data_IF_098975280998
#
_entry.id   IF_098975280998
#
_cell.length_a   1.000
_cell.length_b   1.000
_cell.length_c   1.000
_cell.angle_alpha   90.00
_cell.angle_beta   90.00
_cell.angle_gamma   90.00
#
_symmetry.space_group_name_H-M   'P 1'
#
loop_
_entity.id
_entity.type
_entity.pdbx_description
1 polymer ?
#
# COMPACT_ATOMS: atom_id res chain seq x y z
N UNK A 1 -13.82 7.88 1.57
CA UNK A 1 -12.95 8.73 1.25
C UNK A 1 -12.01 7.51 2.14
N UNK A 2 -11.05 6.77 1.05
CA UNK A 2 -10.35 5.57 2.04
C UNK A 2 -8.74 6.29 2.36
N UNK A 3 -8.83 6.55 3.82
CA UNK A 3 -7.53 6.44 4.51
C UNK A 3 -6.24 5.38 4.59
N UNK A 4 -5.46 6.12 4.01
CA UNK A 4 -4.36 4.99 3.78
C UNK A 4 -3.41 5.55 5.41
N UNK A 5 -3.70 3.89 5.75
CA UNK A 5 -3.13 4.05 7.39
C UNK A 5 -1.39 3.33 7.25
N UNK A 6 -0.46 3.91 7.57
CA UNK A 6 0.90 3.47 7.55
C UNK A 6 1.00 3.09 9.50
N UNK A 7 1.75 2.23 9.91
CA UNK A 7 1.71 1.85 11.50
C UNK A 7 0.75 2.70 12.35
N UNK A 8 -0.70 2.73 12.00
CA UNK A 8 -1.44 3.13 12.87
C UNK A 8 -1.26 4.92 12.74
N UNK A 9 -0.44 5.24 11.56
CA UNK A 9 -0.63 6.90 11.25
C UNK A 9 -1.18 7.13 10.07
N UNK A 10 -2.42 8.01 10.13
CA UNK A 10 -3.18 8.37 9.15
C UNK A 10 -2.40 9.23 8.22
N UNK A 11 -2.24 9.01 7.10
CA UNK A 11 -1.34 10.05 6.15
C UNK A 11 -2.45 11.15 5.54
N UNK A 12 -2.12 12.37 5.92
CA UNK A 12 -3.51 13.33 5.52
C UNK A 12 -2.83 13.12 4.17
N UNK A 13 -4.53 13.78 3.41
CA UNK A 13 -4.32 13.72 2.17
C UNK A 13 -4.77 15.34 1.70
N UNK A 14 -4.52 15.91 0.38
CA UNK A 14 -4.60 17.43 0.06
C UNK A 14 -4.79 17.04 -1.62
N UNK A 15 -6.51 17.53 -2.14
CA UNK A 15 -6.33 17.33 -3.42
C UNK A 15 -6.09 16.34 -4.20
N UNK A 16 -5.76 14.89 -3.61
CA UNK A 16 -4.84 14.11 -4.33
C UNK A 16 -3.82 13.67 -4.03
N UNK A 17 -3.27 14.50 -3.34
CA UNK A 17 -1.64 14.74 -2.79
C UNK A 17 -1.71 14.22 -1.61
N UNK A 18 0.00 13.45 -0.69
CA UNK A 18 -0.26 12.71 0.50
C UNK A 18 0.94 13.44 1.10
N UNK A 19 1.03 13.47 2.03
CA UNK A 19 1.37 14.55 2.92
C UNK A 19 2.76 13.64 3.36
N UNK A 20 3.70 14.18 2.75
CA UNK A 20 5.31 13.80 2.79
C UNK A 20 5.82 13.89 3.88
N UNK A 21 5.20 14.54 5.04
CA UNK A 21 5.79 14.74 6.19
C UNK A 21 5.16 13.98 7.69
N UNK A 22 3.88 13.42 7.16
CA UNK A 22 2.92 12.12 7.94
C UNK A 22 4.25 11.06 7.26
N UNK A 23 4.18 10.44 6.06
CA UNK A 23 5.12 9.45 5.77
C UNK A 23 6.51 9.79 6.68
N UNK A 24 7.27 10.61 6.45
CA UNK A 24 8.12 10.96 7.20
C UNK A 24 8.77 10.82 9.02
N UNK A 25 7.18 10.68 9.32
CA UNK A 25 6.76 10.32 11.16
C UNK A 25 6.57 8.92 10.71
N UNK A 26 5.86 8.48 9.85
CA UNK A 26 5.50 7.06 10.06
C UNK A 26 6.30 5.88 9.95
N UNK A 27 7.35 6.79 9.14
CA UNK A 27 8.81 5.79 8.62
C UNK A 27 9.65 6.51 9.64
N UNK A 28 9.70 6.46 10.83
CA UNK A 28 10.48 7.04 12.18
C UNK A 28 10.78 8.35 12.54
N UNK A 29 10.61 8.75 11.40
CA UNK A 29 10.94 10.25 12.06
C UNK A 29 12.84 10.62 11.97
N UNK A 30 13.15 9.97 10.96
CA UNK A 30 14.65 9.96 11.01
C UNK A 30 15.60 11.03 10.61
N UNK A 31 16.45 11.96 11.04
CA UNK A 31 16.60 13.28 10.23
C UNK A 31 17.29 13.62 9.17
N UNK A 32 17.52 12.00 8.60
CA UNK A 32 18.23 12.11 6.98
C UNK A 32 17.03 11.40 6.32
N UNK A 33 16.04 11.44 6.95
CA UNK A 33 14.97 10.80 6.09
C UNK A 33 14.19 12.30 5.78
N UNK A 34 14.27 13.85 6.00
CA UNK A 34 13.45 14.55 6.10
C UNK A 34 12.98 15.03 4.74
N UNK A 35 11.43 15.24 4.83
CA UNK A 35 10.84 15.49 3.10
C UNK A 35 11.98 17.40 2.71
N UNK A 36 12.54 17.52 3.18
CA UNK A 36 13.61 18.57 2.98
C UNK A 36 14.45 18.21 2.15
N UNK A 37 15.01 17.08 2.33
CA UNK A 37 16.39 16.35 2.14
C UNK A 37 16.09 15.40 1.02
N UNK A 38 15.25 14.88 1.11
CA UNK A 38 14.22 14.19 -0.36
C UNK A 38 13.80 15.25 -1.16
N UNK A 39 13.01 16.20 -1.18
CA UNK A 39 12.79 17.35 -2.05
C UNK A 39 14.00 18.08 -2.98
N UNK A 40 15.33 18.25 -2.04
CA UNK A 40 16.91 18.69 -2.46
C UNK A 40 17.42 17.50 -3.49
N UNK A 41 16.82 16.99 -3.16
CA UNK A 41 17.96 15.39 -4.35
C UNK A 41 17.69 15.90 -5.49
N UNK A 42 18.50 15.27 -6.24
CA UNK A 42 19.19 16.03 -7.92
C UNK A 42 18.23 15.03 -8.63
N UNK A 43 18.43 13.69 -8.22
CA UNK A 43 17.38 12.53 -8.56
C UNK A 43 15.58 12.92 -8.72
N UNK A 44 15.37 13.27 -7.22
CA UNK A 44 13.95 13.40 -6.85
C UNK A 44 13.83 14.75 -7.65
N UNK A 45 14.42 15.83 -7.75
CA UNK A 45 14.18 16.89 -8.97
C UNK A 45 14.08 16.72 -10.53
N UNK A 46 14.80 15.83 -11.05
CA UNK A 46 14.26 15.15 -12.46
C UNK A 46 13.06 14.51 -12.54
N UNK A 47 12.76 13.40 -11.68
CA UNK A 47 11.42 13.10 -11.38
C UNK A 47 10.27 13.98 -11.28
N UNK A 48 10.17 14.81 -9.94
CA UNK A 48 9.39 15.99 -10.21
C UNK A 48 9.27 16.43 -11.73
N UNK A 49 10.19 16.81 -12.40
CA UNK A 49 10.38 17.54 -14.05
C UNK A 49 9.19 16.69 -14.86
N UNK A 50 10.23 15.18 -14.76
CA UNK A 50 9.49 14.33 -15.35
C UNK A 50 7.76 14.25 -15.96
N UNK A 51 7.13 14.32 -14.40
CA UNK A 51 5.75 14.11 -13.56
C UNK A 51 4.89 15.12 -14.43
N UNK A 52 5.31 16.84 -13.88
CA UNK A 52 4.95 17.94 -13.84
C UNK A 52 4.84 17.89 -16.28
N UNK A 53 5.85 17.21 -16.85
CA UNK A 53 6.03 17.16 -17.87
C UNK A 53 4.06 16.55 -18.67
N UNK A 54 3.72 15.40 -17.90
CA UNK A 54 2.13 14.92 -17.82
C UNK A 54 1.03 15.91 -17.77
N UNK A 55 1.37 17.03 -17.30
CA UNK A 55 0.25 17.70 -17.11
C UNK A 55 -0.15 17.16 -15.62
N UNK A 56 0.64 16.89 -14.78
CA UNK A 56 0.21 16.10 -13.77
C UNK A 56 0.84 17.29 -12.54
N UNK A 57 0.21 17.47 -11.40
CA UNK A 57 0.44 18.44 -9.84
C UNK A 57 1.28 17.18 -9.27
N UNK A 58 3.09 17.54 -9.31
CA UNK A 58 4.02 16.38 -8.91
C UNK A 58 4.00 17.12 -7.13
N UNK A 59 3.84 18.02 -6.74
CA UNK A 59 3.74 18.27 -5.35
C UNK A 59 3.41 19.67 -5.54
N UNK A 60 3.10 20.07 -3.94
CA UNK A 60 2.30 21.23 -3.37
C UNK A 60 3.00 21.30 -1.93
N UNK A 61 3.42 22.32 -1.62
CA UNK A 61 3.63 22.90 -0.89
C UNK A 61 3.39 24.24 0.45
N UNK A 62 2.53 23.57 1.50
CA UNK A 62 1.83 24.98 2.43
C UNK A 62 3.28 25.51 3.66
N UNK A 63 3.54 26.44 3.30
CA UNK A 63 4.17 27.40 4.29
C UNK A 63 2.98 28.28 5.22
N UNK A 64 2.81 27.40 6.48
CA UNK A 64 2.02 27.90 7.66
C UNK A 64 0.63 26.84 7.72
N UNK A 65 -0.19 27.88 8.98
CA UNK A 65 -0.99 27.07 9.40
C UNK A 65 -1.39 25.79 9.79
N UNK A 66 -2.48 25.04 10.09
CA UNK A 66 -2.53 23.66 10.49
C UNK A 66 -1.77 22.66 9.54
N UNK A 67 -1.84 22.76 7.69
CA UNK A 67 -2.41 21.76 6.91
C UNK A 67 -0.61 21.94 6.62
N UNK A 68 0.20 22.15 7.30
CA UNK A 68 1.83 22.89 6.75
C UNK A 68 2.30 22.06 6.55
N UNK A 69 3.35 21.52 5.39
CA UNK A 69 3.94 20.50 4.56
C UNK A 69 3.91 20.07 3.18
N UNK A 70 4.96 19.44 3.17
CA UNK A 70 4.65 19.27 1.83
C UNK A 70 3.97 17.89 1.68
N UNK A 71 3.00 17.80 0.24
CA UNK A 71 1.77 17.24 0.00
C UNK A 71 2.85 16.56 -1.61
N UNK A 72 2.75 15.44 -1.79
CA UNK A 72 3.16 14.67 -3.05
C UNK A 72 1.95 13.67 -3.62
N UNK A 73 2.41 13.86 -5.17
CA UNK A 73 1.49 12.93 -5.72
C UNK A 73 1.94 11.75 -5.52
N UNK A 74 1.44 10.27 -5.88
CA UNK A 74 1.23 8.48 -5.71
C UNK A 74 2.81 8.42 -5.97
N UNK A 75 3.36 8.50 -7.07
CA UNK A 75 4.60 8.49 -7.95
C UNK A 75 5.94 8.77 -6.46
N UNK A 76 5.95 10.11 -5.91
CA UNK A 76 6.52 10.37 -5.07
C UNK A 76 6.78 9.70 -3.92
N UNK A 77 5.60 9.20 -3.42
CA UNK A 77 5.40 8.66 -1.98
C UNK A 77 5.97 7.48 -2.24
N UNK A 78 6.48 6.88 -3.67
CA UNK A 78 6.91 5.43 -3.80
C UNK A 78 8.03 5.97 -3.93
N UNK A 79 8.29 6.69 -4.88
CA UNK A 79 9.66 7.26 -4.57
C UNK A 79 10.46 8.00 -3.53
N UNK A 80 9.74 8.15 -2.11
CA UNK A 80 10.29 8.52 -1.23
C UNK A 80 10.58 7.30 -0.39
N UNK A 81 9.48 6.51 -0.51
CA UNK A 81 9.65 4.95 0.10
C UNK A 81 10.75 4.25 -0.24
N UNK A 82 11.18 4.29 -1.58
CA UNK A 82 12.13 3.61 -2.28
C UNK A 82 13.74 4.30 -1.96
N UNK A 83 13.62 5.57 -1.91
CA UNK A 83 14.65 6.33 -1.43
C UNK A 83 15.16 6.21 0.59
N UNK A 84 14.31 5.69 1.42
CA UNK A 84 14.65 5.37 2.69
C UNK A 84 14.91 4.12 2.80
N UNK A 85 14.36 3.28 2.17
CA UNK A 85 14.36 1.94 2.50
C UNK A 85 15.14 1.07 1.13
N UNK A 86 16.47 0.84 1.14
CA UNK A 86 17.03 0.40 0.27
C UNK A 86 16.05 -1.45 0.29
N UNK A 87 15.88 -2.04 0.92
CA UNK A 87 15.17 -3.12 0.70
C UNK A 87 13.85 -2.78 0.49
N UNK A 88 13.02 -1.76 0.43
CA UNK A 88 11.77 -1.73 0.11
C UNK A 88 12.00 -1.40 -1.85
N UNK A 89 13.07 -0.50 -1.89
CA UNK A 89 13.56 -0.10 -3.46
C UNK A 89 14.12 -1.71 -4.30
N UNK A 90 15.02 -2.66 -3.44
CA UNK A 90 15.04 -3.55 -4.15
C UNK A 90 13.79 -4.34 -4.20
N UNK A 91 12.44 -5.12 -3.55
CA UNK A 91 11.55 -5.33 -3.72
C UNK A 91 10.52 -4.68 -4.92
N UNK A 92 10.77 -3.62 -5.37
CA UNK A 92 10.18 -3.14 -6.34
C UNK A 92 10.37 -3.23 -7.42
N UNK A 93 12.45 -3.37 -7.44
CA UNK A 93 12.85 -3.61 -9.15
C UNK A 93 12.42 -5.02 -9.11
N UNK A 94 12.38 -5.66 -8.20
CA UNK A 94 12.41 -7.55 -8.42
C UNK A 94 11.16 -7.59 -8.59
N UNK A 95 9.96 -7.07 -8.14
CA UNK A 95 8.53 -7.03 -8.55
C UNK A 95 8.58 -6.84 -10.08
N UNK A 96 9.29 -5.53 -10.38
CA UNK A 96 8.80 -4.98 -11.83
C UNK A 96 9.77 -5.86 -12.79
N UNK A 97 11.03 -6.49 -12.54
CA UNK A 97 11.95 -7.35 -13.52
C UNK A 97 10.88 -8.66 -13.85
N UNK A 98 10.02 -9.09 -12.96
CA UNK A 98 9.38 -9.98 -12.69
C UNK A 98 8.00 -10.15 -13.46
N UNK A 99 7.44 -8.84 -13.28
CA UNK A 99 5.92 -8.43 -13.75
C UNK A 99 6.24 -8.44 -15.28
N UNK A 100 7.70 -8.54 -15.90
CA UNK A 100 8.43 -8.28 -16.93
C UNK A 100 9.02 -9.69 -17.85
N UNK A 101 9.08 -10.67 -16.49
CA UNK A 101 9.53 -12.07 -17.13
C UNK A 101 8.46 -13.11 -16.62
N UNK A 102 6.96 -12.76 -16.36
CA UNK A 102 5.77 -13.67 -15.62
C UNK A 102 6.10 -14.22 -13.97
N UNK A 103 6.75 -13.64 -13.62
CA UNK A 103 6.87 -14.34 -12.11
C UNK A 103 7.48 -13.21 -10.75
N UNK A 104 6.56 -12.87 -10.50
CA UNK A 104 6.92 -12.32 -9.27
C UNK A 104 7.40 -12.89 -7.79
N UNK A 105 8.96 -12.27 -7.45
CA UNK A 105 9.47 -13.49 -6.70
C UNK A 105 9.79 -12.78 -5.27
N UNK A 106 8.97 -11.81 -4.87
CA UNK A 106 8.44 -11.37 -3.70
C UNK A 106 7.12 -11.76 -2.79
N UNK A 107 6.37 -12.41 -4.00
CA UNK A 107 4.87 -12.92 -3.01
C UNK A 107 5.83 -14.38 -2.75
N UNK A 108 5.05 -14.88 -1.33
CA UNK A 108 5.64 -16.39 -1.25
C UNK A 108 4.81 -17.23 -2.61
N UNK A 109 5.57 -17.93 -3.14
CA UNK A 109 4.83 -18.70 -4.48
C UNK A 109 3.82 -19.33 -3.94
N UNK A 110 2.53 -18.72 -3.49
CA UNK A 110 1.29 -19.46 -3.55
C UNK A 110 1.30 -20.77 -4.58
N UNK A 111 1.92 -21.94 -4.07
CA UNK A 111 1.77 -22.89 -4.62
C UNK A 111 0.27 -23.52 -4.98
N UNK A 112 0.01 -24.25 -6.32
CA UNK A 112 -1.24 -24.15 -6.50
C UNK A 112 -2.48 -25.24 -5.15
N UNK A 113 -1.45 -25.83 -4.07
CA UNK A 113 -1.87 -25.98 -3.67
C UNK A 113 -2.67 -25.44 -2.23
N UNK A 114 -2.61 -23.92 -2.29
CA UNK A 114 -3.06 -23.11 -1.32
C UNK A 114 -4.21 -22.72 -1.77
N UNK A 115 -4.98 -22.60 -2.95
CA UNK A 115 -6.06 -22.25 -3.36
C UNK A 115 -7.32 -23.47 -3.36
N UNK A 116 -6.78 -24.86 -2.95
CA UNK A 116 -7.56 -26.28 -3.01
C UNK A 116 -7.83 -25.99 -1.26
N UNK A 117 -9.51 -25.57 -1.50
CA UNK A 117 -10.34 -26.03 -0.12
C UNK A 117 -10.37 -27.86 -0.13
N UNK A 118 -10.08 -28.45 0.33
CA UNK A 118 -10.25 -29.43 0.80
C UNK A 118 -11.90 -29.72 0.11
N UNK A 119 -11.89 -31.45 -0.59
CA UNK A 119 -13.55 -31.66 -0.59
C UNK A 119 -14.55 -31.70 -0.04
N UNK A 120 -13.73 -31.71 1.21
CA UNK A 120 -14.44 -31.79 2.62
C UNK A 120 -14.89 -30.24 3.60
N UNK A 121 -14.44 -29.63 2.92
CA UNK A 121 -14.12 -27.91 3.97
C UNK A 121 -14.90 -27.36 2.58
N UNK A 122 -15.37 -27.94 1.11
CA UNK A 122 -15.77 -27.08 0.23
C UNK A 122 -17.52 -28.23 0.30
N UNK A 123 -17.37 -29.04 0.83
CA UNK A 123 -18.99 -29.77 1.45
C UNK A 123 -19.25 -29.14 2.90
N UNK A 124 -19.25 -29.00 3.33
CA UNK A 124 -18.89 -27.66 4.65
C UNK A 124 -19.85 -27.00 4.57
N UNK A 125 -19.16 -25.88 3.44
CA UNK A 125 -19.40 -24.78 3.08
C UNK A 125 -20.85 -24.46 2.42
N UNK A 126 -20.93 -25.61 1.26
CA UNK A 126 -22.03 -25.73 0.57
C UNK A 126 -23.48 -26.52 1.39
N UNK A 127 -23.14 -26.88 2.60
CA UNK A 127 -24.08 -27.71 3.74
C UNK A 127 -24.35 -26.39 4.57
N UNK A 128 -23.51 -25.39 4.83
CA UNK A 128 -23.92 -24.28 5.67
C UNK A 128 -24.40 -23.38 4.99
N UNK A 129 -24.41 -23.09 3.62
CA UNK A 129 -25.20 -21.75 2.73
C UNK A 129 -26.49 -22.61 2.21
N UNK A 130 -26.09 -23.86 2.31
CA UNK A 130 -27.92 -24.86 2.01
C UNK A 130 -28.91 -24.44 2.98
N UNK A 131 -27.79 -24.41 4.73
CA UNK A 131 -29.15 -24.10 6.05
C UNK A 131 -29.50 -22.41 6.03
N UNK A 132 -28.52 -21.76 5.75
CA UNK A 132 -28.88 -20.33 5.86
C UNK A 132 -30.01 -19.74 4.58
N UNK A 133 -29.34 -20.18 3.61
CA UNK A 133 -31.22 -20.14 2.67
C UNK A 133 -32.56 -20.45 2.94
N UNK A 134 -32.20 -21.65 3.92
CA UNK A 134 -33.88 -22.08 4.55
C UNK A 134 -34.07 -21.48 6.07
N UNK A 135 -33.12 -20.85 6.78
CA UNK A 135 -33.87 -20.52 8.09
C UNK A 135 -33.23 -18.64 8.24
N UNK A 136 -32.73 -18.03 7.43
CA UNK A 136 -32.56 -16.50 6.97
C UNK A 136 -31.95 -16.23 8.55
N UNK A 137 -31.02 -16.43 9.02
CA UNK A 137 -30.01 -15.55 10.23
C UNK A 137 -28.73 -16.64 9.95
N UNK A 138 -27.65 -16.15 9.99
CA UNK A 138 -26.19 -17.26 10.57
C UNK A 138 -25.43 -15.95 11.24
N UNK A 139 -24.98 -16.22 12.09
CA UNK A 139 -23.92 -15.71 12.90
C UNK A 139 -22.21 -15.85 12.62
N UNK A 140 -21.24 -15.12 12.20
CA UNK A 140 -20.64 -14.74 12.05
C UNK A 140 -19.57 -15.88 12.83
N UNK A 141 -19.77 -16.00 13.94
CA UNK A 141 -18.89 -17.51 14.99
C UNK A 141 -18.77 -19.10 14.08
N UNK A 142 -20.20 -19.06 13.64
CA UNK A 142 -20.25 -20.25 12.97
C UNK A 142 -19.91 -20.31 11.99
N UNK A 143 -19.34 -19.71 10.82
CA UNK A 143 -18.73 -19.72 9.81
C UNK A 143 -17.30 -19.83 9.83
N UNK A 144 -16.51 -19.28 10.76
CA UNK A 144 -15.35 -19.26 11.65
C UNK A 144 -14.92 -20.61 12.15
N UNK A 145 -15.94 -21.32 12.50
CA UNK A 145 -15.71 -22.97 13.31
C UNK A 145 -15.73 -23.22 12.13
N UNK A 146 -16.58 -23.42 11.38
CA UNK A 146 -16.71 -24.23 9.84
C UNK A 146 -15.32 -24.55 8.82
N UNK A 147 -15.09 -23.23 8.81
CA UNK A 147 -13.32 -23.24 8.00
C UNK A 147 -11.73 -23.65 8.76
N UNK A 148 -12.16 -23.52 10.08
CA UNK A 148 -10.81 -24.28 10.28
C UNK A 148 -11.13 -25.33 11.86
N UNK A 149 -11.98 -26.49 11.03
CA UNK A 149 -11.82 -27.55 11.42
C UNK A 149 -11.69 -28.50 10.33
#
# INVERSE_FOLDING_TARGET
MNALTINAQAISQLNGLYSLNDLHKASGNEKNHQPSNFMANKQTKELITEIESENTIAYHTINGGHNRGTYVCEELVYAYAMWISAKFNLMVIRAFKALNTGAIPCLPKTTPADRRLSATQIAQIRAAVKQVTSTGAVSYQYLYHAINT
#
